data_IF_858704151404
#
_entry.id   IF_858704151404
#
_cell.length_a   1.000
_cell.length_b   1.000
_cell.length_c   1.000
_cell.angle_alpha   90.00
_cell.angle_beta   90.00
_cell.angle_gamma   90.00
#
_symmetry.space_group_name_H-M   'P 1'
#
loop_
_entity.id
_entity.type
_entity.pdbx_description
1 polymer ?
#
# COMPACT_ATOMS: atom_id res chain seq x y z
N UNK A 1 -0.01 -27.02 -12.42
CA UNK A 1 0.63 -27.95 -11.30
C UNK A 1 0.57 -26.64 -10.41
N UNK A 2 -0.89 -26.95 -9.56
CA UNK A 2 -1.12 -26.34 -8.22
C UNK A 2 -0.15 -26.57 -7.38
N UNK A 3 0.27 -25.68 -6.62
CA UNK A 3 0.93 -26.52 -5.04
C UNK A 3 0.28 -27.50 -4.09
N UNK A 4 0.82 -29.02 -4.34
CA UNK A 4 0.35 -29.88 -3.79
C UNK A 4 -0.18 -30.31 -2.66
N UNK A 5 0.19 -29.19 -1.58
CA UNK A 5 -0.13 -29.58 -0.57
C UNK A 5 -1.10 -29.39 0.48
N UNK A 6 -2.15 -29.34 1.10
CA UNK A 6 -2.72 -28.70 1.80
C UNK A 6 -2.21 -27.36 2.65
N UNK A 7 -3.17 -26.36 2.10
CA UNK A 7 -2.85 -24.85 2.92
C UNK A 7 -3.37 -24.89 3.87
N UNK A 8 -2.52 -24.38 5.25
CA UNK A 8 -3.23 -24.06 7.00
C UNK A 8 -3.30 -22.35 6.85
N UNK A 9 -3.72 -21.70 7.62
CA UNK A 9 -3.26 -20.32 8.45
C UNK A 9 -2.22 -20.07 8.81
N UNK A 10 -1.58 -19.28 8.46
CA UNK A 10 -0.60 -18.69 9.28
C UNK A 10 -0.52 -18.61 10.93
N UNK A 11 0.11 -19.66 11.27
CA UNK A 11 -0.33 -19.79 12.92
C UNK A 11 -0.62 -17.84 14.02
N UNK A 12 -0.15 -17.05 13.52
CA UNK A 12 0.20 -15.61 14.29
C UNK A 12 -1.19 -14.82 13.78
N UNK A 13 -1.76 -15.32 13.05
CA UNK A 13 -3.06 -14.45 12.34
C UNK A 13 -3.59 -15.07 13.21
N UNK A 14 -4.68 -13.63 13.77
CA UNK A 14 -5.82 -13.38 14.75
C UNK A 14 -7.05 -13.56 13.87
N UNK A 15 -7.61 -14.94 13.90
CA UNK A 15 -8.10 -15.10 12.41
C UNK A 15 -9.56 -14.17 12.52
N UNK A 16 -10.15 -13.49 13.12
CA UNK A 16 -11.39 -13.05 13.52
C UNK A 16 -11.52 -11.81 12.14
N UNK A 17 -10.59 -11.44 11.36
CA UNK A 17 -10.65 -10.28 10.96
C UNK A 17 -9.63 -9.90 9.14
N UNK A 18 -9.11 -11.23 9.21
CA UNK A 18 -8.19 -11.27 8.60
C UNK A 18 -8.68 -10.68 6.80
N UNK A 19 -8.31 -10.26 6.01
CA UNK A 19 -8.36 -9.85 4.70
C UNK A 19 -7.07 -9.37 4.06
N UNK A 20 -6.64 -10.73 2.97
CA UNK A 20 -5.33 -10.31 2.18
C UNK A 20 -5.13 -8.97 1.60
N UNK A 21 -5.96 -8.63 0.73
CA UNK A 21 -6.19 -7.93 0.04
C UNK A 21 -6.83 -6.43 0.87
N UNK A 22 -5.45 -5.30 0.60
CA UNK A 22 -5.63 -4.31 1.37
C UNK A 22 -6.30 -3.12 1.23
N UNK A 23 -6.77 -3.50 -0.41
CA UNK A 23 -7.62 -2.04 -1.07
C UNK A 23 -8.67 -3.10 -1.56
N UNK A 24 -9.78 -2.19 -0.64
CA UNK A 24 -11.22 -2.86 -0.94
C UNK A 24 -11.47 -2.27 -2.83
N UNK A 25 -11.64 -2.94 -3.72
CA UNK A 25 -11.74 -2.32 -4.99
C UNK A 25 -13.55 -2.27 -5.19
N UNK A 26 -14.24 -2.78 -4.01
CA UNK A 26 -15.98 -2.86 -3.74
C UNK A 26 -16.08 -2.69 -2.50
N UNK A 27 -17.44 -1.94 -2.57
CA UNK A 27 -18.02 -2.34 -1.32
C UNK A 27 -19.62 -3.29 -1.33
N UNK A 28 -19.87 -3.42 -0.20
CA UNK A 28 -20.93 -4.32 -0.29
C UNK A 28 -22.54 -3.32 -0.79
N UNK A 29 -22.69 -2.14 -0.33
CA UNK A 29 -23.25 -1.25 -1.25
C UNK A 29 -23.22 -0.59 -2.77
N UNK A 30 -22.13 -1.13 -3.30
CA UNK A 30 -22.00 -0.95 -5.01
C UNK A 30 -22.63 -1.83 -5.52
N UNK A 31 -23.17 -1.28 -6.86
CA UNK A 31 -24.01 -2.08 -7.88
C UNK A 31 -23.21 -3.16 -8.51
N UNK A 32 -23.77 -4.52 -7.88
CA UNK A 32 -22.68 -5.79 -7.97
C UNK A 32 -22.85 -6.40 -9.37
N UNK A 33 -23.45 -5.37 -10.72
CA UNK A 33 -23.58 -6.18 -12.16
C UNK A 33 -22.62 -5.04 -12.84
N UNK A 34 -22.36 -4.01 -12.41
CA UNK A 34 -21.24 -2.44 -12.68
C UNK A 34 -20.02 -2.89 -12.39
N UNK A 35 -18.94 -3.13 -13.08
CA UNK A 35 -17.54 -2.11 -12.28
C UNK A 35 -17.41 -1.37 -11.36
N UNK A 36 -16.59 -0.87 -10.39
CA UNK A 36 -16.39 0.21 -9.74
C UNK A 36 -15.25 0.45 -10.65
N UNK A 37 -15.30 2.36 -9.92
CA UNK A 37 -13.79 2.90 -10.63
C UNK A 37 -12.03 2.76 -10.33
N UNK A 38 -12.61 1.65 -9.03
CA UNK A 38 -11.37 1.49 -8.32
C UNK A 38 -11.12 -0.48 -8.84
N UNK A 39 -12.17 -1.07 -9.06
CA UNK A 39 -12.10 -2.33 -10.18
C UNK A 39 -11.21 -1.96 -11.49
N UNK A 40 -11.99 -0.56 -11.98
CA UNK A 40 -11.04 -0.49 -13.40
C UNK A 40 -9.94 0.46 -13.60
N UNK A 41 -9.55 1.06 -12.14
CA UNK A 41 -8.16 1.39 -12.58
C UNK A 41 -7.23 0.37 -12.33
N UNK A 42 -7.67 -0.60 -11.11
CA UNK A 42 -7.00 -2.09 -11.26
C UNK A 42 -6.27 -2.75 -12.45
N UNK A 43 -7.41 -3.03 -13.07
CA UNK A 43 -8.00 -3.94 -14.41
C UNK A 43 -6.78 -2.90 -15.50
N UNK A 44 -6.87 -1.52 -15.01
CA UNK A 44 -6.05 -0.62 -16.32
C UNK A 44 -4.45 -1.43 -15.99
N UNK A 45 -4.15 -1.01 -14.95
CA UNK A 45 -2.57 -1.38 -14.14
C UNK A 45 -2.26 -2.75 -14.74
N UNK A 46 -3.05 -3.58 -14.34
CA UNK A 46 -2.55 -5.61 -15.12
C UNK A 46 -2.42 -5.33 -16.50
N UNK A 47 -3.27 -4.62 -17.46
CA UNK A 47 -3.44 -4.71 -18.70
C UNK A 47 -2.43 -3.74 -18.72
N UNK A 48 -2.04 -2.80 -18.46
CA UNK A 48 -0.58 -2.05 -19.02
C UNK A 48 0.48 -3.39 -18.69
N UNK A 49 0.46 -3.90 -17.79
CA UNK A 49 1.60 -5.19 -17.31
C UNK A 49 1.83 -5.83 -19.11
N UNK A 50 0.65 -6.48 -19.50
CA UNK A 50 0.52 -7.26 -20.36
C UNK A 50 2.00 -7.27 -21.63
N UNK A 51 2.27 -5.76 -22.64
CA UNK A 51 3.71 -6.31 -23.25
C UNK A 51 4.53 -6.61 -22.44
N UNK A 52 5.52 -6.29 -21.32
CA UNK A 52 6.37 -6.56 -20.55
C UNK A 52 6.63 -8.41 -20.24
N UNK A 53 5.27 -8.75 -19.63
CA UNK A 53 5.00 -10.11 -19.69
C UNK A 53 4.83 -10.93 -21.28
N UNK A 54 4.67 -10.53 -22.27
CA UNK A 54 5.15 -10.44 -23.45
C UNK A 54 6.23 -10.84 -23.76
N UNK A 55 6.78 -9.84 -23.87
CA UNK A 55 8.20 -9.63 -24.22
C UNK A 55 9.10 -10.52 -23.43
N UNK A 56 9.09 -10.92 -22.31
CA UNK A 56 9.56 -11.66 -21.29
C UNK A 56 9.40 -13.34 -22.46
N UNK A 57 8.09 -13.72 -21.84
CA UNK A 57 7.11 -14.66 -22.82
C UNK A 57 7.78 -14.86 -24.24
N UNK A 58 8.07 -14.44 -24.67
CA UNK A 58 8.49 -14.13 -26.02
C UNK A 58 10.21 -14.55 -26.31
N UNK A 59 10.83 -14.38 -25.13
CA UNK A 59 12.08 -14.64 -25.28
C UNK A 59 13.00 -15.73 -24.35
N UNK A 60 11.54 -16.61 -23.52
CA UNK A 60 11.81 -17.89 -23.29
C UNK A 60 11.95 -18.82 -23.90
N UNK A 61 13.43 -19.35 -24.49
CA UNK A 61 14.46 -20.25 -25.48
C UNK A 61 13.45 -21.42 -24.79
N UNK A 62 13.39 -21.91 -23.50
CA UNK A 62 12.85 -23.49 -22.95
C UNK A 62 11.42 -23.66 -23.59
N UNK A 63 10.59 -22.61 -24.10
CA UNK A 63 9.14 -23.24 -24.77
C UNK A 63 9.42 -23.23 -26.43
N UNK A 64 9.01 -24.30 -26.50
CA UNK A 64 9.00 -24.36 -27.93
C UNK A 64 7.48 -23.48 -28.62
N UNK A 65 7.96 -22.77 -29.73
CA UNK A 65 7.16 -21.75 -30.48
C UNK A 65 6.62 -20.67 -29.26
N UNK A 66 8.08 -20.01 -28.77
CA UNK A 66 7.56 -19.02 -27.46
C UNK A 66 6.44 -17.53 -27.79
N UNK A 67 7.45 -17.30 -29.10
CA UNK A 67 6.89 -16.08 -29.58
C UNK A 67 4.79 -16.14 -30.33
N UNK A 68 4.55 -17.42 -30.33
CA UNK A 68 2.99 -17.65 -30.74
C UNK A 68 2.90 -17.63 -29.54
N UNK A 69 3.06 -18.73 -28.32
CA UNK A 69 2.22 -18.81 -27.24
C UNK A 69 2.57 -17.36 -26.15
N UNK A 70 3.11 -16.42 -26.45
CA UNK A 70 3.18 -15.64 -25.67
C UNK A 70 2.31 -14.33 -26.62
N UNK A 71 2.25 -14.58 -27.52
CA UNK A 71 1.01 -13.55 -28.23
C UNK A 71 -0.61 -13.93 -27.77
N UNK A 72 -0.57 -15.54 -27.71
CA UNK A 72 -1.77 -16.17 -27.52
C UNK A 72 -2.28 -15.63 -25.51
N UNK A 73 -0.82 -15.48 -24.73
CA UNK A 73 -1.36 -14.87 -23.49
C UNK A 73 -1.38 -13.42 -23.62
N UNK A 74 -0.94 -12.31 -24.42
CA UNK A 74 -1.32 -11.11 -24.23
C UNK A 74 -2.69 -11.37 -24.98
N UNK A 75 -3.31 -12.02 -25.87
CA UNK A 75 -4.83 -11.77 -26.10
C UNK A 75 -5.73 -12.06 -25.25
N UNK A 76 -5.52 -14.24 -24.85
CA UNK A 76 -6.21 -14.59 -23.80
C UNK A 76 -6.19 -13.43 -22.17
N UNK A 77 -5.45 -13.25 -22.21
CA UNK A 77 -5.60 -12.24 -20.65
C UNK A 77 -5.91 -10.76 -20.81
N UNK A 78 -5.57 -10.05 -21.99
CA UNK A 78 -6.57 -9.12 -22.20
C UNK A 78 -7.89 -9.79 -22.69
N UNK A 79 -8.47 -10.33 -22.67
CA UNK A 79 -10.10 -10.68 -23.01
C UNK A 79 -10.65 -10.83 -21.96
N UNK A 80 -10.19 -11.93 -20.80
CA UNK A 80 -10.05 -11.86 -18.80
C UNK A 80 -10.69 -10.66 -18.81
N UNK A 81 -9.82 -9.84 -19.12
CA UNK A 81 -9.58 -8.50 -18.14
C UNK A 81 -10.55 -7.42 -18.93
N UNK A 82 -10.93 -7.58 -20.23
CA UNK A 82 -11.92 -6.61 -20.52
C UNK A 82 -13.52 -7.78 -20.32
N UNK A 83 -13.34 -8.67 -20.13
CA UNK A 83 -14.65 -9.57 -19.43
C UNK A 83 -14.78 -8.82 -18.21
N UNK A 84 -13.86 -8.64 -17.06
CA UNK A 84 -14.10 -8.24 -16.10
C UNK A 84 -14.76 -6.68 -15.91
N UNK A 85 -14.07 -6.09 -17.01
CA UNK A 85 -14.81 -4.78 -17.02
C UNK A 85 -16.30 -4.97 -17.41
N UNK A 86 -16.58 -6.09 -18.37
CA UNK A 86 -18.09 -6.02 -18.81
C UNK A 86 -18.86 -6.49 -17.59
N UNK A 87 -18.43 -7.66 -16.67
CA UNK A 87 -19.17 -8.29 -15.98
C UNK A 87 -17.94 -8.45 -14.61
N UNK A 88 -18.20 -8.09 -13.39
CA UNK A 88 -17.16 -7.94 -12.50
C UNK A 88 -17.76 -9.27 -12.16
N UNK A 89 -18.24 -10.27 -11.97
CA UNK A 89 -18.89 -11.59 -11.50
C UNK A 89 -17.83 -12.77 -12.55
N UNK A 90 -17.67 -11.74 -13.89
CA UNK A 90 -16.81 -12.92 -14.87
C UNK A 90 -15.53 -13.55 -14.44
N UNK A 91 -15.15 -14.84 -14.19
CA UNK A 91 -13.59 -15.43 -14.59
C UNK A 91 -13.49 -15.57 -12.57
N UNK A 92 -14.50 -15.62 -12.05
CA UNK A 92 -14.51 -15.88 -9.97
C UNK A 92 -14.66 -14.34 -9.70
N UNK A 93 -14.59 -13.17 -10.28
CA UNK A 93 -14.89 -11.81 -9.17
C UNK A 93 -15.76 -11.78 -8.94
N UNK A 94 -16.50 -10.47 -8.07
CA UNK A 94 -15.38 -9.54 -8.43
C UNK A 94 -14.05 -9.03 -8.27
N UNK A 95 -13.34 -8.80 -8.86
CA UNK A 95 -11.91 -8.92 -8.82
C UNK A 95 -10.86 -8.02 -7.74
N UNK A 96 -10.04 -8.73 -6.81
CA UNK A 96 -9.12 -8.10 -6.49
C UNK A 96 -7.73 -8.16 -6.86
N UNK A 97 -6.47 -8.10 -6.05
CA UNK A 97 -5.18 -7.98 -6.66
C UNK A 97 -4.75 -9.25 -7.17
N UNK A 98 -5.35 -10.58 -5.57
CA UNK A 98 -5.21 -11.84 -6.10
C UNK A 98 -5.23 -12.14 -7.05
N UNK A 99 -6.89 -12.09 -7.38
CA UNK A 99 -7.43 -13.02 -8.51
C UNK A 99 -6.81 -12.41 -9.80
N UNK A 100 -6.45 -11.15 -9.82
CA UNK A 100 -6.02 -10.99 -11.29
C UNK A 100 -4.33 -11.39 -11.01
N UNK A 101 -3.63 -11.22 -10.34
CA UNK A 101 -2.30 -11.86 -10.30
C UNK A 101 -2.79 -13.35 -10.93
N UNK A 102 -3.51 -14.14 -9.96
CA UNK A 102 -3.86 -15.41 -10.35
C UNK A 102 -4.49 -15.80 -11.45
N UNK A 103 -5.26 -14.97 -12.58
CA UNK A 103 -5.42 -15.15 -13.49
C UNK A 103 -4.50 -15.19 -14.72
N UNK A 104 -3.65 -13.77 -14.40
CA UNK A 104 -2.36 -13.49 -15.27
C UNK A 104 -1.91 -15.14 -14.99
N UNK A 105 -1.22 -15.91 -14.21
CA UNK A 105 -0.10 -16.77 -13.75
C UNK A 105 -0.63 -18.00 -14.27
N UNK A 106 -1.98 -18.05 -14.33
CA UNK A 106 -3.11 -19.52 -15.18
C UNK A 106 -2.51 -19.10 -16.35
N UNK A 107 -2.92 -18.38 -16.95
CA UNK A 107 -3.04 -17.76 -18.51
C UNK A 107 -1.09 -18.49 -19.21
N UNK A 108 -0.52 -18.06 -18.29
CA UNK A 108 1.13 -18.34 -18.54
C UNK A 108 0.96 -19.69 -18.60
N UNK A 109 1.06 -20.49 -17.28
CA UNK A 109 0.95 -21.66 -16.88
C UNK A 109 0.15 -22.72 -18.29
N UNK A 110 -0.46 -22.39 -18.38
CA UNK A 110 -1.83 -23.18 -19.45
C UNK A 110 -1.34 -23.42 -20.68
N UNK A 111 -0.29 -21.94 -20.96
CA UNK A 111 0.53 -22.16 -22.57
C UNK A 111 1.91 -22.62 -22.20
N UNK A 112 1.78 -23.26 -21.29
CA UNK A 112 2.96 -24.08 -21.32
C UNK A 112 4.43 -23.56 -20.52
N UNK A 113 4.11 -21.54 -20.33
CA UNK A 113 5.56 -21.06 -19.56
C UNK A 113 5.64 -21.64 -18.37
N UNK A 114 6.99 -21.68 -17.86
CA UNK A 114 7.25 -22.24 -16.39
C UNK A 114 7.67 -21.00 -15.60
N UNK A 115 8.40 -20.46 -16.13
CA UNK A 115 9.27 -19.43 -15.39
C UNK A 115 10.07 -18.56 -16.44
N UNK A 116 9.01 -17.65 -16.98
CA UNK A 116 9.92 -16.89 -18.07
C UNK A 116 10.78 -15.16 -17.32
N UNK A 117 10.70 -15.35 -16.33
CA UNK A 117 11.38 -14.51 -15.77
C UNK A 117 13.40 -15.30 -14.93
N UNK A 118 13.27 -16.53 -15.05
CA UNK A 118 14.46 -17.54 -15.30
C UNK A 118 15.65 -17.00 -15.41
N UNK A 119 15.88 -16.76 -16.73
CA UNK A 119 17.05 -15.79 -16.99
C UNK A 119 17.66 -14.51 -16.63
N UNK A 120 16.27 -13.76 -16.10
CA UNK A 120 16.55 -12.19 -15.59
C UNK A 120 17.55 -12.78 -14.44
N UNK A 121 16.63 -13.35 -13.25
CA UNK A 121 16.69 -13.82 -12.05
C UNK A 121 18.22 -14.56 -12.07
N UNK A 122 18.95 -15.15 -12.78
CA UNK A 122 20.18 -16.17 -12.60
C UNK A 122 21.22 -15.18 -13.38
N UNK A 123 21.14 -14.15 -13.90
CA UNK A 123 21.74 -13.19 -14.08
C UNK A 123 22.02 -11.76 -13.36
N UNK A 124 20.81 -11.14 -12.74
CA UNK A 124 20.91 -10.41 -11.52
C UNK A 124 21.26 -11.45 -10.27
N UNK A 125 20.98 -12.87 -10.12
CA UNK A 125 21.50 -13.61 -8.90
C UNK A 125 23.11 -13.70 -9.04
N UNK A 126 23.70 -13.49 -10.01
CA UNK A 126 24.83 -13.94 -10.19
C UNK A 126 25.84 -12.50 -9.85
N UNK A 127 25.24 -11.59 -10.91
CA UNK A 127 25.98 -9.89 -10.52
C UNK A 127 25.84 -9.80 -8.64
N UNK A 128 24.24 -10.02 -7.78
CA UNK A 128 24.53 -10.05 -6.82
C UNK A 128 25.40 -10.84 -5.47
N UNK A 129 25.42 -12.21 -5.87
CA UNK A 129 26.63 -12.91 -4.98
C UNK A 129 27.86 -12.36 -5.78
N UNK A 130 28.61 -11.69 -6.74
CA UNK A 130 29.19 -10.96 -6.67
C UNK A 130 29.84 -10.01 -5.92
N UNK A 131 28.73 -9.47 -5.16
CA UNK A 131 28.86 -8.08 -4.23
C UNK A 131 28.99 -8.38 -3.04
N UNK A 132 28.51 -9.65 -2.90
CA UNK A 132 27.98 -9.68 -1.32
C UNK A 132 28.34 -9.90 -0.68
N UNK A 133 29.76 -10.30 -0.43
CA UNK A 133 30.82 -10.28 0.60
C UNK A 133 31.21 -8.08 1.18
N UNK A 134 31.57 -7.82 0.11
CA UNK A 134 31.76 -6.32 0.09
C UNK A 134 30.37 -5.54 0.37
N UNK A 135 29.36 -5.72 0.36
CA UNK A 135 28.19 -5.38 1.08
C UNK A 135 28.26 -5.66 2.77
N UNK A 136 28.52 -7.17 2.97
CA UNK A 136 28.74 -7.46 4.27
C UNK A 136 29.79 -6.85 5.08
N UNK A 137 31.22 -6.24 4.62
CA UNK A 137 32.33 -6.03 5.13
C UNK A 137 31.63 -4.04 5.18
N UNK A 138 30.88 -3.63 4.44
CA UNK A 138 30.63 -2.37 4.87
C UNK A 138 29.76 -1.84 5.81
N UNK A 139 28.88 -2.94 5.97
CA UNK A 139 27.83 -3.28 7.44
C UNK A 139 28.71 -3.30 8.71
N UNK A 140 29.28 -4.62 8.49
CA UNK A 140 30.60 -4.84 9.69
C UNK A 140 31.39 -3.57 10.16
N UNK A 141 31.78 -2.73 9.43
CA UNK A 141 32.76 -1.98 9.69
C UNK A 141 31.74 -0.59 10.57
N UNK A 142 30.19 -0.75 10.33
CA UNK A 142 29.76 0.50 11.37
C UNK A 142 29.89 0.32 12.97
N UNK A 143 30.72 0.78 13.49
CA UNK A 143 30.72 0.14 15.27
C UNK A 143 29.36 0.54 15.49
N UNK A 144 28.57 1.38 15.24
CA UNK A 144 27.05 2.01 16.07
C UNK A 144 26.07 0.56 15.50
N UNK A 145 25.58 -0.43 16.61
CA UNK A 145 24.91 -1.24 16.21
C UNK A 145 23.61 -0.67 15.68
N UNK A 146 22.93 0.45 16.03
CA UNK A 146 21.58 1.62 15.62
C UNK A 146 22.07 2.36 14.06
N UNK A 147 23.25 2.50 13.81
CA UNK A 147 23.27 3.18 12.52
C UNK A 147 22.82 1.52 11.25
N UNK A 148 24.11 0.66 12.08
CA UNK A 148 24.26 -0.64 11.42
C UNK A 148 22.72 -0.98 10.91
N UNK A 149 21.60 -1.27 11.95
CA UNK A 149 20.43 -1.73 11.68
C UNK A 149 20.29 -0.27 10.45
N UNK A 150 20.38 0.47 10.91
CA UNK A 150 19.78 1.52 9.70
C UNK A 150 20.03 1.60 8.49
N UNK A 151 21.19 1.17 7.96
CA UNK A 151 21.50 0.53 7.27
C UNK A 151 21.29 -0.33 6.28
N UNK A 152 21.48 -1.24 7.25
CA UNK A 152 20.50 -2.94 6.73
C UNK A 152 19.20 -2.61 6.47
N UNK A 153 18.48 -1.77 7.14
CA UNK A 153 17.19 -1.40 6.45
C UNK A 153 16.84 -0.88 5.33
N UNK A 154 17.89 -0.02 5.36
CA UNK A 154 18.14 0.75 4.01
C UNK A 154 18.82 0.02 2.44
N UNK A 155 19.18 -1.02 3.05
CA UNK A 155 19.67 -1.97 1.85
C UNK A 155 18.54 -2.65 1.82
N UNK A 156 17.49 -3.12 2.11
CA UNK A 156 16.53 -4.14 2.04
C UNK A 156 15.69 -3.10 1.10
N UNK A 157 15.48 -1.82 1.84
CA UNK A 157 14.76 -1.03 0.06
C UNK A 157 15.27 -0.60 -1.12
N UNK A 158 16.83 -0.53 -0.88
CA UNK A 158 17.82 -0.19 -2.09
C UNK A 158 18.08 -1.37 -3.07
N UNK A 159 17.69 -2.77 -2.38
CA UNK A 159 17.85 -4.12 -2.85
C UNK A 159 16.49 -4.12 -3.64
N UNK A 160 15.27 -4.05 -3.42
CA UNK A 160 13.82 -3.79 -3.94
C UNK A 160 13.79 -3.03 -4.71
N UNK A 161 14.24 -1.55 -5.07
CA UNK A 161 14.00 -0.61 -6.13
C UNK A 161 14.85 -1.10 -7.23
N UNK A 162 16.16 -1.91 -7.00
CA UNK A 162 17.25 -1.74 -7.67
C UNK A 162 16.58 -3.06 -8.78
N UNK A 163 15.66 -3.78 -8.62
CA UNK A 163 14.78 -5.22 -9.41
C UNK A 163 14.28 -4.52 -10.70
N UNK A 164 13.46 -2.72 -10.70
CA UNK A 164 12.76 -2.67 -11.81
C UNK A 164 13.12 -2.50 -12.84
N UNK A 165 13.77 -3.63 -13.56
CA UNK A 165 13.71 -4.25 -14.58
C UNK A 165 14.02 -3.01 -15.83
N UNK A 166 15.08 -2.16 -15.63
CA UNK A 166 15.63 -1.05 -16.18
C UNK A 166 16.53 -2.27 -16.44
N UNK A 167 16.85 -2.41 -17.59
CA UNK A 167 18.17 -2.90 -18.54
C UNK A 167 19.27 -1.41 -18.59
N UNK A 168 18.28 -0.22 -18.76
CA UNK A 168 18.89 1.02 -18.57
C UNK A 168 19.77 1.01 -17.00
N UNK A 169 19.24 0.63 -15.68
CA UNK A 169 19.71 0.66 -14.91
C UNK A 169 21.05 -0.01 -14.51
N UNK A 170 20.94 -1.17 -14.80
CA UNK A 170 21.71 -2.16 -15.10
C UNK A 170 22.98 -2.43 -16.01
N UNK A 171 22.76 -1.35 -17.44
CA UNK A 171 23.71 -0.63 -18.12
C UNK A 171 24.37 0.49 -18.02
N UNK A 172 23.72 1.11 -16.98
CA UNK A 172 24.45 2.60 -16.91
C UNK A 172 25.18 2.17 -15.73
N UNK A 173 24.83 0.96 -14.93
CA UNK A 173 25.83 0.49 -13.39
C UNK A 173 27.15 -0.24 -14.27
N UNK A 174 26.76 -1.09 -15.14
CA UNK A 174 28.41 -1.70 -15.43
C UNK A 174 29.58 -0.64 -16.64
N UNK A 175 29.19 0.35 -16.75
CA UNK A 175 29.96 1.63 -17.20
C UNK A 175 30.90 2.45 -16.15
N UNK A 176 29.96 2.40 -14.90
CA UNK A 176 30.71 3.53 -14.11
C UNK A 176 30.68 2.96 -12.13
N UNK A 177 30.73 1.94 -11.86
CA UNK A 177 30.72 1.09 -10.56
C UNK A 177 29.64 2.23 -9.96
N UNK A 178 28.95 2.42 -9.92
CA UNK A 178 27.67 2.99 -9.26
C UNK A 178 27.14 1.87 -8.47
N UNK A 179 27.38 1.54 -7.48
CA UNK A 179 27.22 0.30 -6.57
C UNK A 179 25.78 0.44 -5.81
N UNK A 180 25.32 -0.71 -5.29
CA UNK A 180 24.15 -1.21 -4.11
C UNK A 180 23.67 0.56 -3.54
N UNK A 181 25.46 0.57 -2.89
CA UNK A 181 25.49 1.60 -2.32
C UNK A 181 25.26 2.66 -2.09
N UNK A 182 25.04 3.09 -3.71
CA UNK A 182 24.77 4.53 -4.27
C UNK A 182 23.48 4.44 -3.83
N UNK A 183 22.19 3.25 -4.12
CA UNK A 183 21.27 3.02 -4.63
C UNK A 183 20.99 3.77 -2.54
N UNK A 184 21.60 2.36 -1.95
CA UNK A 184 21.06 3.04 -0.25
C UNK A 184 21.10 4.49 0.03
N UNK A 185 21.83 5.23 -0.61
CA UNK A 185 22.23 6.63 -0.59
C UNK A 185 21.09 7.81 -1.06
N UNK A 186 21.02 6.91 -1.96
CA UNK A 186 19.38 8.17 -2.83
C UNK A 186 18.21 8.11 -2.33
N UNK A 187 18.09 7.12 -1.52
CA UNK A 187 16.59 7.10 -1.01
C UNK A 187 16.03 7.96 -0.30
N UNK A 188 14.78 8.01 -0.37
CA UNK A 188 13.84 9.22 -0.40
C UNK A 188 14.48 9.23 1.09
N UNK A 189 14.85 10.95 1.75
CA UNK A 189 14.98 11.21 3.06
C UNK A 189 13.93 10.80 3.86
N UNK A 190 14.16 10.44 5.38
CA UNK A 190 13.72 10.46 6.45
C UNK A 190 12.47 11.74 6.63
N UNK A 191 11.19 11.55 6.65
CA UNK A 191 10.60 10.68 7.64
C UNK A 191 9.78 9.99 6.24
N UNK A 192 10.10 8.53 6.28
CA UNK A 192 9.26 7.57 5.41
C UNK A 192 7.73 7.98 4.99
N UNK A 193 6.43 7.54 4.62
CA UNK A 193 5.46 7.36 5.13
C UNK A 193 4.70 7.10 5.99
N UNK A 194 5.69 5.35 6.26
CA UNK A 194 5.53 4.94 7.41
C UNK A 194 6.99 4.91 7.58
N UNK A 195 7.46 5.08 9.16
CA UNK A 195 8.27 5.44 9.43
C UNK A 195 8.35 4.95 10.89
N UNK A 196 8.40 3.61 10.99
CA UNK A 196 8.77 3.22 12.80
C UNK A 196 9.82 2.66 12.30
N UNK A 197 10.84 2.93 11.98
CA UNK A 197 12.23 2.54 12.29
C UNK A 197 12.92 2.97 13.57
N UNK A 198 12.77 4.00 14.04
CA UNK A 198 13.52 3.88 15.23
C UNK A 198 12.65 3.47 16.76
N UNK A 199 11.54 3.08 16.32
CA UNK A 199 11.13 2.41 16.95
C UNK A 199 11.42 0.96 16.97
N UNK A 200 11.75 0.26 15.90
CA UNK A 200 12.28 -0.87 15.72
C UNK A 200 13.86 -0.92 16.32
N UNK A 201 14.37 -0.09 16.34
CA UNK A 201 15.85 -0.62 16.21
C UNK A 201 15.63 0.07 17.84
N UNK A 202 15.05 1.08 18.63
CA UNK A 202 14.85 0.85 20.31
C UNK A 202 14.11 -0.16 20.58
N UNK A 203 13.78 -1.27 19.96
CA UNK A 203 13.37 -2.82 20.13
C UNK A 203 14.58 -3.27 20.47
N UNK A 204 15.03 -3.53 19.50
CA UNK A 204 16.29 -4.50 19.00
C UNK A 204 17.49 -4.21 19.43
N UNK A 205 17.68 -3.10 19.97
CA UNK A 205 18.94 -2.74 21.08
C UNK A 205 18.11 -3.10 22.34
N UNK A 206 17.49 -3.35 22.90
CA UNK A 206 16.63 -3.71 24.10
C UNK A 206 16.55 -5.27 24.59
N UNK A 207 15.89 -6.14 23.50
CA UNK A 207 15.43 -7.30 23.63
C UNK A 207 15.61 -7.60 22.51
N UNK A 208 16.03 -9.33 22.12
CA UNK A 208 16.17 -9.74 21.44
C UNK A 208 15.37 -10.44 21.27
N UNK A 209 14.80 -11.01 19.35
CA UNK A 209 14.06 -11.81 18.93
C UNK A 209 14.86 -13.29 19.07
N UNK A 210 14.01 -13.85 19.66
CA UNK A 210 14.46 -15.42 19.21
C UNK A 210 14.19 -16.12 18.00
N UNK A 211 13.28 -15.56 17.71
CA UNK A 211 12.53 -16.11 16.13
C UNK A 211 11.53 -15.45 15.42
N UNK A 212 12.56 -15.07 14.16
CA UNK A 212 12.44 -14.36 13.10
C UNK A 212 11.59 -15.13 11.75
N UNK A 213 10.68 -14.68 11.05
CA UNK A 213 9.95 -15.62 10.31
C UNK A 213 10.15 -14.18 9.02
N UNK A 214 10.76 -14.22 7.93
CA UNK A 214 11.14 -13.27 6.76
C UNK A 214 10.15 -13.93 5.26
N UNK A 215 9.21 -13.47 4.92
CA UNK A 215 8.61 -13.27 3.86
C UNK A 215 9.42 -12.64 2.79
N UNK A 216 10.07 -13.38 1.75
CA UNK A 216 11.09 -12.60 1.24
C UNK A 216 10.10 -12.59 -0.57
N UNK A 217 10.93 -11.47 -1.29
CA UNK A 217 10.41 -10.79 -2.58
C UNK A 217 11.21 -11.16 -3.56
N UNK A 218 11.81 -10.36 -4.61
CA UNK A 218 12.60 -10.42 -5.33
C UNK A 218 13.82 -11.52 -5.33
N UNK A 219 14.58 -11.36 -6.37
CA UNK A 219 15.67 -12.34 -6.41
C UNK A 219 17.11 -11.40 -6.77
N UNK A 220 17.75 -11.81 -7.20
CA UNK A 220 18.96 -10.56 -7.60
C UNK A 220 19.20 -9.84 -5.97
N UNK A 221 19.78 -8.48 -6.03
CA UNK A 221 20.10 -7.55 -5.29
C UNK A 221 18.77 -7.58 -4.13
N UNK A 222 17.65 -7.45 -3.96
CA UNK A 222 16.97 -7.58 -2.75
C UNK A 222 17.21 -9.04 -1.91
N UNK A 223 16.70 -10.28 -2.41
CA UNK A 223 17.16 -10.96 -1.52
C UNK A 223 18.88 -10.89 -1.30
N UNK A 224 19.97 -10.70 -2.06
CA UNK A 224 21.26 -11.50 -1.50
C UNK A 224 21.95 -9.75 -1.23
N UNK A 225 21.66 -8.73 -1.33
CA UNK A 225 22.20 -8.00 -0.54
C UNK A 225 21.04 -6.66 -0.13
N UNK A 226 20.23 -7.07 0.15
CA UNK A 226 19.30 -6.40 1.19
C UNK A 226 19.37 -7.22 2.78
N UNK A 227 17.89 -8.36 1.58
CA UNK A 227 17.66 -9.50 2.66
C UNK A 227 18.51 -10.51 3.86
N UNK A 228 19.39 -11.00 2.60
CA UNK A 228 20.75 -11.93 3.69
C UNK A 228 21.46 -11.16 4.39
N UNK A 229 22.05 -9.57 3.98
CA UNK A 229 22.61 -8.83 4.85
C UNK A 229 22.01 -8.54 6.41
N UNK A 230 20.68 -8.43 6.13
CA UNK A 230 19.74 -8.11 7.66
C UNK A 230 19.59 -9.67 8.53
N UNK A 231 19.44 -11.07 7.37
CA UNK A 231 19.24 -12.08 8.32
C UNK A 231 20.46 -12.36 8.68
N UNK A 232 22.08 -12.05 8.23
CA UNK A 232 22.75 -12.32 8.60
C UNK A 232 23.33 -11.52 10.50
N UNK A 233 22.72 -10.58 10.44
CA UNK A 233 23.06 -9.38 11.60
C UNK A 233 21.64 -10.38 12.60
N UNK A 234 20.74 -10.66 12.45
CA UNK A 234 19.51 -11.70 12.81
C UNK A 234 20.48 -12.56 13.69
N UNK A 235 21.08 -13.21 13.05
CA UNK A 235 21.84 -14.68 13.12
C UNK A 235 23.00 -14.14 14.01
N UNK A 236 23.73 -13.00 13.94
CA UNK A 236 24.87 -12.76 14.79
C UNK A 236 24.20 -12.40 16.33
N UNK A 237 23.44 -11.93 16.45
CA UNK A 237 22.42 -11.46 17.33
C UNK A 237 21.49 -13.20 18.31
N UNK A 238 21.81 -13.99 17.38
CA UNK A 238 21.57 -15.62 17.96
C UNK A 238 20.33 -15.75 17.96
N UNK A 239 19.25 -14.73 17.26
CA UNK A 239 18.25 -15.22 16.58
C UNK A 239 17.83 -16.68 15.31
N UNK A 240 16.88 -17.17 15.40
CA UNK A 240 16.69 -18.37 14.80
C UNK A 240 15.99 -17.74 13.45
N UNK A 241 16.05 -17.88 12.02
CA UNK A 241 15.51 -16.80 10.77
C UNK A 241 14.90 -18.18 10.11
N UNK A 242 13.75 -17.89 9.62
CA UNK A 242 12.98 -18.75 8.44
C UNK A 242 12.93 -17.68 7.60
N UNK A 243 13.60 -17.91 6.11
CA UNK A 243 13.07 -17.10 5.39
C UNK A 243 11.96 -18.14 4.37
N UNK A 244 10.95 -17.55 4.11
CA UNK A 244 10.07 -18.09 3.36
C UNK A 244 9.92 -17.81 2.10
N UNK A 245 10.04 -18.53 1.35
CA UNK A 245 10.06 -18.21 -0.19
C UNK A 245 8.76 -18.72 -0.97
N UNK A 246 8.46 -18.05 -2.11
CA UNK A 246 7.48 -18.93 -3.35
C UNK A 246 7.72 -20.58 -3.20
N UNK A 247 6.80 -21.34 -3.85
CA UNK A 247 6.69 -22.71 -4.62
C UNK A 247 7.13 -22.61 -5.95
N UNK A 248 5.98 -21.43 -6.20
CA UNK A 248 6.44 -21.67 -8.00
C UNK A 248 6.64 -19.93 -8.22
N UNK A 249 7.27 -20.16 -9.45
CA UNK A 249 7.92 -18.63 -10.33
C UNK A 249 6.19 -18.16 -10.47
N UNK A 250 6.90 -16.78 -10.16
CA UNK A 250 5.74 -15.58 -10.07
C UNK A 250 6.16 -14.40 -10.34
N UNK A 251 6.49 -13.82 -11.46
CA UNK A 251 7.43 -12.57 -11.78
C UNK A 251 9.02 -13.03 -11.72
N UNK A 252 9.56 -12.28 -10.69
CA UNK A 252 10.87 -12.30 -10.49
C UNK A 252 11.01 -13.00 -8.47
N UNK A 253 10.05 -12.96 -8.19
CA UNK A 253 10.02 -13.35 -7.12
C UNK A 253 11.32 -14.87 -7.11
N UNK A 254 11.80 -14.94 -5.39
CA UNK A 254 12.63 -15.72 -5.02
C UNK A 254 12.08 -16.95 -5.14
N UNK A 255 12.42 -18.53 -5.56
CA UNK A 255 11.62 -19.27 -4.96
C UNK A 255 12.38 -20.33 -4.02
N UNK A 256 11.58 -21.08 -3.42
CA UNK A 256 12.07 -21.96 -2.43
C UNK A 256 13.69 -22.44 -3.05
N UNK A 257 13.21 -23.61 -4.17
CA UNK A 257 14.50 -24.28 -4.72
C UNK A 257 15.99 -23.26 -4.96
N UNK A 258 15.76 -22.21 -5.57
CA UNK A 258 16.58 -21.34 -6.27
C UNK A 258 16.85 -20.39 -4.78
N UNK A 259 16.02 -20.19 -3.61
CA UNK A 259 17.06 -19.24 -2.16
C UNK A 259 18.04 -20.43 -1.59
N UNK A 260 17.32 -22.25 -1.55
CA UNK A 260 18.49 -22.65 -0.89
C UNK A 260 19.23 -23.05 -1.81
N UNK A 261 19.41 -22.68 -2.96
CA UNK A 261 20.72 -22.71 -4.15
C UNK A 261 21.82 -21.49 -3.74
N UNK A 262 21.36 -20.24 -3.56
CA UNK A 262 21.83 -18.97 -3.68
C UNK A 262 22.38 -19.31 -1.97
N UNK A 263 21.92 -19.64 -1.11
CA UNK A 263 22.68 -19.38 -0.04
C UNK A 263 23.10 -20.31 0.10
N UNK A 264 23.34 -21.86 -0.90
CA UNK A 264 24.62 -22.76 -0.78
C UNK A 264 25.87 -22.18 -1.38
N UNK A 265 25.93 -21.06 -2.66
CA UNK A 265 26.50 -20.57 -3.11
C UNK A 265 27.45 -19.68 -2.25
N UNK A 266 26.52 -18.96 -1.10
CA UNK A 266 27.16 -17.80 -0.27
C UNK A 266 27.98 -18.30 1.00
N UNK A 267 27.70 -19.99 1.19
CA UNK A 267 28.35 -20.26 2.52
C UNK A 267 29.35 -21.10 2.48
N UNK A 268 30.58 -20.75 3.16
CA UNK A 268 31.67 -20.99 3.20
C UNK A 268 31.75 -22.50 3.68
N UNK A 269 32.76 -23.10 4.05
CA UNK A 269 32.81 -24.73 3.45
C UNK A 269 32.84 -24.74 4.82
N UNK A 270 32.57 -24.14 6.49
CA UNK A 270 32.27 -24.33 7.42
C UNK A 270 30.74 -24.21 7.76
N UNK A 271 30.13 -24.02 7.03
CA UNK A 271 28.54 -23.28 6.61
C UNK A 271 28.31 -21.98 7.46
N UNK A 272 28.77 -20.85 6.91
CA UNK A 272 29.04 -19.70 7.42
C UNK A 272 28.78 -18.59 6.48
N UNK A 273 27.94 -17.36 6.65
CA UNK A 273 28.14 -16.54 6.17
C UNK A 273 28.55 -15.30 6.39
N UNK A 274 29.80 -15.37 5.96
CA UNK A 274 30.81 -14.08 5.99
C UNK A 274 31.06 -14.55 8.01
N UNK A 275 31.82 -15.75 7.98
CA UNK A 275 31.95 -15.78 9.72
C UNK A 275 30.76 -15.74 10.70
N UNK A 276 29.44 -15.85 10.15
CA UNK A 276 28.58 -15.26 11.02
C UNK A 276 27.75 -17.52 10.62
N UNK A 277 27.46 -17.96 11.80
CA UNK A 277 26.94 -19.22 11.74
C UNK A 277 25.58 -19.31 11.00
N UNK A 278 25.27 -20.60 10.53
CA UNK A 278 23.65 -20.12 10.00
C UNK A 278 23.21 -21.61 10.67
N UNK A 279 23.46 -22.31 11.21
CA UNK A 279 22.73 -23.69 11.98
C UNK A 279 21.38 -23.05 12.71
N UNK A 280 21.32 -21.47 12.58
CA UNK A 280 19.82 -21.34 13.01
C UNK A 280 19.08 -20.43 11.66
N UNK A 281 19.99 -20.98 10.20
CA UNK A 281 19.14 -20.32 9.19
C UNK A 281 18.13 -21.21 8.77
N UNK A 282 17.03 -21.09 8.86
CA UNK A 282 15.96 -21.97 7.98
C UNK A 282 15.46 -21.65 6.52
N UNK A 283 15.52 -22.01 5.71
CA UNK A 283 14.00 -21.72 4.11
C UNK A 283 13.38 -22.87 4.10
N UNK A 284 11.92 -21.98 4.17
CA UNK A 284 10.89 -22.72 4.13
C UNK A 284 10.38 -22.86 2.64
N UNK A 285 9.58 -23.29 2.36
CA UNK A 285 8.21 -23.10 0.98
C UNK A 285 7.24 -22.78 1.76
N UNK A 286 6.93 -21.26 1.38
CA UNK A 286 5.25 -21.03 1.87
C UNK A 286 4.60 -21.38 0.97
N UNK A 287 4.44 -22.38 0.01
CA UNK A 287 3.27 -22.42 -0.31
C UNK A 287 2.59 -21.59 -1.31
N UNK A 288 3.05 -20.40 -1.62
CA UNK A 288 2.29 -19.28 -2.15
C UNK A 288 3.15 -19.39 -3.90
N UNK A 289 2.40 -19.48 -4.86
CA UNK A 289 2.76 -19.21 -6.23
C UNK A 289 2.29 -17.73 -7.30
N UNK A 290 2.44 -16.49 -6.26
CA UNK A 290 1.94 -15.42 -6.72
C UNK A 290 2.79 -14.21 -6.35
N UNK A 291 2.77 -12.94 -6.88
CA UNK A 291 3.42 -11.70 -6.05
C UNK A 291 3.01 -11.55 -5.19
N UNK A 292 2.09 -11.58 -4.75
CA UNK A 292 0.70 -10.83 -3.34
C UNK A 292 0.86 -12.34 -2.54
N UNK A 293 0.41 -12.84 -1.24
CA UNK A 293 0.64 -13.59 -0.18
C UNK A 293 -0.85 -13.54 0.41
N UNK A 294 -1.51 -14.33 0.96
CA UNK A 294 -2.90 -14.90 1.10
C UNK A 294 -2.51 -15.21 2.67
N UNK A 295 -2.26 -15.24 3.75
CA UNK A 295 -1.88 -15.61 4.67
C UNK A 295 -2.80 -16.72 5.44
N UNK A 296 -4.00 -16.66 4.96
CA UNK A 296 -4.48 -17.72 5.42
C UNK A 296 -4.51 -19.16 4.92
N UNK A 297 -4.14 -19.15 3.76
CA UNK A 297 -3.66 -20.44 3.31
C UNK A 297 -1.95 -20.56 2.52
N UNK A 298 -0.77 -20.44 4.00
CA UNK A 298 0.26 -21.50 3.43
C UNK A 298 0.54 -22.34 4.08
N UNK A 299 1.70 -22.98 3.22
CA UNK A 299 1.98 -24.64 3.42
C UNK A 299 2.17 -24.93 5.09
N UNK A 300 1.79 -26.51 5.61
CA UNK A 300 2.21 -26.56 6.77
C UNK A 300 3.53 -26.88 7.16
N UNK A 301 4.16 -27.02 6.28
CA UNK A 301 6.07 -26.68 6.50
C UNK A 301 6.05 -25.44 7.41
N UNK A 302 5.60 -24.44 6.45
CA UNK A 302 6.04 -22.94 7.23
C UNK A 302 5.23 -22.66 8.11
N UNK A 303 3.73 -23.26 8.23
CA UNK A 303 2.96 -22.99 9.70
C UNK A 303 3.67 -23.58 10.87
N UNK A 304 4.31 -25.08 10.96
CA UNK A 304 4.86 -25.77 11.90
C UNK A 304 6.23 -24.71 12.64
N UNK A 305 6.72 -24.26 11.39
CA UNK A 305 8.28 -23.54 11.47
C UNK A 305 7.58 -22.45 12.37
N UNK A 306 6.95 -21.99 11.83
CA UNK A 306 6.65 -20.09 12.36
C UNK A 306 5.69 -20.09 13.45
N UNK A 307 5.24 -21.39 14.29
CA UNK A 307 4.47 -21.37 15.72
C UNK A 307 4.95 -20.79 16.68
N UNK A 308 6.12 -20.68 16.58
CA UNK A 308 6.58 -19.64 18.14
C UNK A 308 7.52 -18.52 17.57
N UNK A 309 7.34 -18.27 16.30
CA UNK A 309 7.94 -17.18 16.03
C UNK A 309 7.46 -15.38 16.52
N UNK A 310 8.49 -14.72 17.47
CA UNK A 310 8.29 -13.97 17.82
C UNK A 310 8.54 -11.90 17.15
N UNK A 311 8.81 -12.24 15.78
CA UNK A 311 9.24 -11.29 14.79
C UNK A 311 8.88 -12.30 13.40
N UNK A 312 7.61 -11.03 12.73
CA UNK A 312 7.36 -11.42 11.34
C UNK A 312 7.76 -10.53 10.83
N UNK A 313 8.49 -9.96 9.30
CA UNK A 313 8.55 -9.68 8.45
C UNK A 313 8.15 -9.85 7.03
N UNK A 314 7.04 -9.26 6.32
CA UNK A 314 7.04 -9.12 5.05
C UNK A 314 7.74 -7.93 4.25
N UNK A 315 8.36 -8.74 3.48
CA UNK A 315 9.05 -7.70 2.71
C UNK A 315 8.16 -7.94 0.98
N UNK A 316 8.22 -6.36 0.91
CA UNK A 316 8.01 -6.14 -0.85
C UNK A 316 6.58 -5.72 -0.77
N UNK A 317 6.53 -4.82 -1.75
CA UNK A 317 5.49 -3.97 -2.30
C UNK A 317 3.79 -4.61 -2.21
N UNK A 318 3.80 -5.97 -2.54
CA UNK A 318 2.94 -6.70 -3.06
C UNK A 318 2.65 -7.89 -1.54
N UNK A 319 3.51 -7.72 -0.89
CA UNK A 319 3.73 -8.63 0.12
C UNK A 319 3.04 -8.22 1.38
N UNK A 320 3.58 -6.33 1.82
CA UNK A 320 3.45 -5.55 2.75
C UNK A 320 2.37 -4.56 2.37
N UNK A 321 1.57 -4.33 2.90
CA UNK A 321 0.52 -3.36 2.88
C UNK A 321 1.31 -1.86 3.37
N UNK A 322 0.92 -0.83 3.15
CA UNK A 322 1.19 0.81 3.18
C UNK A 322 0.26 0.85 4.46
N UNK A 323 0.31 2.09 5.06
CA UNK A 323 -0.45 2.10 5.94
C UNK A 323 -2.07 3.11 5.84
N UNK A 324 -2.14 3.30 4.35
CA UNK A 324 -2.75 4.36 4.00
C UNK A 324 -3.41 3.57 2.71
N UNK A 325 -3.14 2.45 2.88
CA UNK A 325 -3.89 1.31 2.32
C UNK A 325 -3.15 1.50 0.49
N UNK A 326 -2.37 2.43 0.25
CA UNK A 326 -2.02 2.29 -1.02
C UNK A 326 -0.51 1.63 -0.98
N UNK A 327 -0.50 0.90 -1.96
CA UNK A 327 1.11 0.38 -2.47
C UNK A 327 1.67 0.89 -3.36
N UNK A 328 3.01 1.38 -3.55
CA UNK A 328 3.86 2.00 -4.82
C UNK A 328 3.94 1.93 -6.00
N UNK A 329 2.98 1.44 -6.20
CA UNK A 329 2.32 0.92 -7.76
C UNK A 329 1.14 2.16 -8.06
N UNK A 330 0.42 2.43 -6.86
CA UNK A 330 -0.65 3.68 -7.14
C UNK A 330 0.53 4.77 -7.48
N UNK A 331 1.52 4.93 -6.35
CA UNK A 331 2.11 6.20 -6.81
C UNK A 331 2.97 7.16 -7.65
N UNK A 332 3.77 5.48 -8.47
CA UNK A 332 4.13 4.94 -9.38
C UNK A 332 3.37 5.56 -10.86
N UNK A 333 2.39 4.90 -10.62
CA UNK A 333 1.08 4.79 -11.79
C UNK A 333 0.47 6.58 -11.51
N UNK A 334 0.36 7.35 -10.49
CA UNK A 334 -0.34 8.32 -10.59
C UNK A 334 0.43 9.45 -10.21
N UNK A 335 1.66 9.18 -10.49
CA UNK A 335 2.95 9.73 -9.91
C UNK A 335 2.98 11.56 -10.59
N UNK A 336 2.18 11.56 -11.85
CA UNK A 336 1.80 12.74 -12.78
C UNK A 336 0.79 13.63 -12.22
N UNK A 337 -0.21 13.01 -11.56
CA UNK A 337 -1.08 13.87 -10.52
C UNK A 337 -0.75 14.15 -9.55
N UNK A 338 -0.18 12.78 -8.52
CA UNK A 338 0.79 13.21 -7.46
C UNK A 338 1.13 14.35 -7.19
N UNK A 339 3.08 14.30 -7.78
CA UNK A 339 3.84 15.02 -8.19
C UNK A 339 3.22 16.73 -8.42
N UNK A 340 2.14 16.64 -9.49
CA UNK A 340 1.52 18.17 -9.23
C UNK A 340 0.70 19.08 -8.10
N UNK A 341 0.13 18.11 -7.23
CA UNK A 341 -0.33 18.01 -6.00
C UNK A 341 0.61 18.72 -5.11
N UNK A 342 1.41 17.44 -4.98
CA UNK A 342 2.71 17.56 -3.82
C UNK A 342 3.70 19.22 -4.31
N UNK A 343 4.03 19.13 -5.85
CA UNK A 343 5.00 20.27 -6.38
C UNK A 343 4.15 21.55 -5.92
N UNK A 344 2.65 21.81 -6.09
CA UNK A 344 2.15 22.81 -5.66
C UNK A 344 1.85 23.18 -4.19
N UNK A 345 1.85 21.93 -3.12
CA UNK A 345 2.28 22.13 -2.05
C UNK A 345 3.04 22.27 -1.25
N UNK A 346 4.84 22.00 -1.76
CA UNK A 346 5.84 22.69 -1.61
C UNK A 346 6.02 23.47 -2.25
N UNK A 347 5.50 23.82 -3.29
CA UNK A 347 5.78 25.34 -4.00
C UNK A 347 5.33 26.60 -3.20
N UNK A 348 4.44 26.45 -2.08
CA UNK A 348 3.31 27.42 -1.32
C UNK A 348 3.76 27.22 0.05
N UNK A 349 4.76 26.31 0.46
CA UNK A 349 5.31 25.71 1.54
C UNK A 349 6.41 26.47 1.53
N UNK A 350 7.72 26.90 0.63
CA UNK A 350 9.09 26.46 0.20
C UNK A 350 9.31 28.06 0.01
N UNK A 351 8.08 28.96 -0.68
CA UNK A 351 8.38 30.10 -1.05
C UNK A 351 7.95 31.21 -0.44
N UNK A 352 7.86 30.67 1.05
CA UNK A 352 7.35 32.10 2.44
C UNK A 352 6.56 32.90 1.71
N UNK A 353 5.91 32.88 0.93
CA UNK A 353 5.11 33.85 0.51
C UNK A 353 4.02 34.33 1.82
N UNK A 354 4.54 35.41 2.43
CA UNK A 354 3.89 36.01 3.13
C UNK A 354 2.43 37.26 2.42
N UNK A 355 1.62 35.99 1.60
CA UNK A 355 0.17 36.64 0.89
C UNK A 355 -0.50 36.01 1.66
N UNK A 356 -0.88 36.47 3.10
CA UNK A 356 -2.29 35.93 3.71
C UNK A 356 -3.61 36.29 2.95
N UNK A 357 -3.71 37.20 1.78
CA UNK A 357 -4.57 36.99 0.79
C UNK A 357 -4.50 35.66 0.21
N UNK A 358 -3.70 35.32 -0.25
CA UNK A 358 -3.45 34.10 -1.52
C UNK A 358 -3.98 32.57 -0.40
N UNK A 359 -3.69 32.75 0.46
CA UNK A 359 -4.00 31.72 1.45
C UNK A 359 -5.65 31.79 1.61
N UNK A 360 -6.24 32.75 1.96
CA UNK A 360 -7.47 32.98 1.99
C UNK A 360 -8.33 32.80 0.83
N UNK A 361 -7.62 33.10 -0.40
CA UNK A 361 -8.73 32.92 -1.64
C UNK A 361 -8.32 31.07 -2.41
N UNK A 362 -7.44 30.70 -1.48
CA UNK A 362 -7.58 29.29 -1.95
C UNK A 362 -8.41 28.40 -0.89
N UNK A 363 -8.46 28.90 0.55
CA UNK A 363 -9.21 28.30 1.55
C UNK A 363 -11.06 28.61 0.74
N UNK A 364 -11.07 30.14 0.61
CA UNK A 364 -12.37 30.35 -0.65
C UNK A 364 -12.58 29.04 -1.63
N UNK A 365 -11.84 29.21 -2.30
CA UNK A 365 -12.17 27.69 -3.70
C UNK A 365 -12.25 26.68 -3.04
N UNK A 366 -11.33 26.25 -2.02
CA UNK A 366 -12.25 24.72 -1.23
C UNK A 366 -13.32 25.05 -0.68
N UNK A 367 -13.50 26.04 0.47
CA UNK A 367 -14.85 26.06 1.07
C UNK A 367 -15.91 26.40 0.21
N UNK A 368 -15.69 27.12 -1.18
CA UNK A 368 -16.51 27.24 -2.26
C UNK A 368 -17.25 26.00 -2.96
N UNK A 369 -16.01 24.94 -3.35
CA UNK A 369 -16.14 23.70 -3.86
C UNK A 369 -16.93 22.81 -2.55
N UNK A 370 -16.75 22.66 -1.26
CA UNK A 370 -17.62 22.19 -0.71
C UNK A 370 -18.80 22.76 -0.52
N UNK A 371 -18.75 23.98 -0.17
CA UNK A 371 -20.49 24.62 -0.41
C UNK A 371 -20.97 24.12 -1.96
N UNK A 372 -20.70 24.71 -2.79
CA UNK A 372 -21.35 23.90 -3.94
C UNK A 372 -21.71 22.41 -3.52
N UNK A 373 -20.97 21.51 -3.34
CA UNK A 373 -21.60 20.39 -3.45
C UNK A 373 -22.42 19.71 -2.30
N UNK A 374 -22.12 20.67 -0.94
CA UNK A 374 -23.31 20.60 -0.04
C UNK A 374 -24.57 21.03 -0.47
N UNK A 375 -24.79 22.15 -1.23
CA UNK A 375 -25.89 22.72 -1.61
C UNK A 375 -26.95 21.65 -2.26
N UNK A 376 -26.57 20.80 -2.81
CA UNK A 376 -27.29 19.42 -3.90
C UNK A 376 -27.71 19.22 -2.88
N UNK A 377 -27.54 18.99 -1.18
CA UNK A 377 -27.98 17.47 -0.56
C UNK A 377 -28.82 18.37 0.65
N UNK A 378 -28.36 19.85 1.10
CA UNK A 378 -29.03 20.55 2.66
C UNK A 378 -30.26 20.55 2.40
N UNK A 379 -30.81 20.96 0.99
CA UNK A 379 -32.72 20.68 1.01
C UNK A 379 -33.17 19.80 1.30
N UNK A 380 -32.33 18.72 1.68
CA UNK A 380 -33.09 16.96 2.46
C UNK A 380 -32.32 16.51 3.16
N UNK A 381 -31.79 17.81 4.00
CA UNK A 381 -31.34 17.21 5.57
C UNK A 381 -31.75 18.05 6.36
N UNK A 382 -32.32 19.74 6.48
CA UNK A 382 -33.02 20.08 6.81
C UNK A 382 -34.61 20.47 6.56
N UNK A 383 -35.16 20.70 7.95
CA UNK A 383 -36.79 20.55 7.61
C UNK A 383 -37.22 21.19 6.76
N UNK A 384 -38.25 20.95 5.63
CA UNK A 384 -39.17 22.00 5.21
C UNK A 384 -39.54 23.11 5.91
N UNK A 385 -39.89 23.71 6.91
CA UNK A 385 -39.74 24.96 7.37
C UNK A 385 -39.05 25.53 7.88
N UNK A 386 -37.43 25.09 7.35
CA UNK A 386 -36.47 26.11 7.43
C UNK A 386 -36.15 26.66 5.96
N UNK A 387 -36.48 28.06 6.01
CA UNK A 387 -36.78 29.14 4.70
C UNK A 387 -35.35 30.08 4.59
N UNK A 388 -34.53 29.91 5.47
CA UNK A 388 -33.27 30.77 5.00
C UNK A 388 -31.83 29.60 4.52
N UNK A 389 -31.22 30.35 3.88
CA UNK A 389 -29.78 29.79 3.12
C UNK A 389 -30.45 28.60 2.36
N UNK A 390 -31.41 28.35 1.82
CA UNK A 390 -31.84 27.16 1.13
C UNK A 390 -31.90 27.30 -0.24
N UNK A 391 -31.44 26.92 -1.24
CA UNK A 391 -31.42 27.59 -2.65
C UNK A 391 -33.16 27.12 -2.92
N UNK A 392 -33.89 27.91 -3.21
CA UNK A 392 -35.61 27.46 -3.43
C UNK A 392 -36.13 28.05 -2.83
N UNK A 393 -36.00 28.41 -1.03
CA UNK A 393 -36.77 28.67 -0.05
C UNK A 393 -36.32 30.26 0.05
N UNK A 394 -37.88 30.97 0.08
CA UNK A 394 -37.78 32.11 0.41
C UNK A 394 -37.69 32.55 2.03
N UNK A 395 -36.70 33.48 2.43
CA UNK A 395 -37.55 33.80 4.29
C UNK A 395 -38.73 34.20 4.44
N UNK A 396 -38.87 35.12 3.44
CA UNK A 396 -40.30 35.89 3.49
C UNK A 396 -41.59 34.82 3.86
N UNK A 397 -41.43 33.72 3.35
CA UNK A 397 -42.08 32.42 3.59
C UNK A 397 -42.55 32.11 5.04
N UNK A 398 -41.70 31.94 5.74
CA UNK A 398 -41.31 31.88 7.32
C UNK A 398 -42.40 33.35 8.12
N UNK A 399 -42.36 34.02 7.46
CA UNK A 399 -42.74 35.53 8.15
C UNK A 399 -44.20 35.39 7.81
N UNK A 400 -44.69 35.22 7.05
CA UNK A 400 -46.04 35.55 6.63
C UNK A 400 -47.28 33.60 7.45
N UNK A 401 -45.69 32.47 7.47
CA UNK A 401 -46.87 31.74 8.05
C UNK A 401 -46.58 31.88 9.92
N UNK A 402 -45.56 32.07 9.88
CA UNK A 402 -45.79 32.53 11.45
C UNK A 402 -46.90 33.81 12.09
N UNK A 403 -47.09 35.22 11.34
CA UNK A 403 -48.27 36.22 11.07
C UNK A 403 -49.81 35.24 11.04
N UNK A 404 -49.64 34.42 9.79
CA UNK A 404 -51.27 33.87 9.69
C UNK A 404 -51.09 32.59 11.39
N UNK A 405 -50.50 32.26 11.91
CA UNK A 405 -50.18 31.35 12.84
C UNK A 405 -51.12 32.17 14.52
N UNK A 406 -50.31 33.39 14.06
CA UNK A 406 -51.08 34.22 15.37
C UNK A 406 -52.19 34.80 15.57
N UNK A 407 -52.75 35.81 13.96
CA UNK A 407 -53.79 35.56 13.95
C UNK A 407 -54.89 34.37 14.22
N UNK A 408 -54.73 33.41 13.06
CA UNK A 408 -56.04 31.92 13.80
C UNK A 408 -55.64 32.10 15.52
N UNK A 409 -54.88 32.23 16.04
CA UNK A 409 -54.75 32.13 17.47
C UNK A 409 -55.67 33.50 18.01
N UNK A 410 -55.53 34.30 17.74
CA UNK A 410 -55.90 35.67 17.97
C UNK A 410 -57.72 35.41 17.66
N UNK A 411 -57.81 34.71 16.91
CA UNK A 411 -59.63 34.33 16.68
C UNK A 411 -60.25 33.87 17.40
N UNK A 412 -59.04 32.50 17.90
CA UNK A 412 -59.54 31.37 18.55
C UNK A 412 -60.04 31.63 20.28
N UNK A 413 -59.51 32.76 20.90
CA UNK A 413 -60.13 33.27 22.36
C UNK A 413 -59.52 32.18 23.03
N UNK A 414 -59.11 30.96 22.97
CA UNK A 414 -58.90 30.55 24.20
C UNK A 414 -57.00 30.37 24.59
N UNK A 415 -57.25 30.62 25.99
CA UNK A 415 -55.70 31.18 26.38
C UNK A 415 -54.54 30.60 26.47
N UNK A 416 -53.02 31.31 25.28
CA UNK A 416 -52.10 30.68 25.48
C UNK A 416 -51.17 31.50 25.23
N UNK A 417 -49.32 31.07 25.41
CA UNK A 417 -48.46 31.40 25.35
C UNK A 417 -48.20 31.50 23.46
N UNK A 418 -47.53 33.08 23.16
CA UNK A 418 -47.30 33.16 21.97
C UNK A 418 -45.31 33.45 22.56
N UNK A 419 -44.42 32.34 22.57
CA UNK A 419 -43.08 32.44 22.81
C UNK A 419 -42.38 33.18 21.13
N UNK A 420 -42.15 34.11 21.08
CA UNK A 420 -40.76 34.28 20.20
C UNK A 420 -39.83 34.00 20.82
N UNK A 421 -38.45 33.64 20.15
CA UNK A 421 -37.07 33.66 20.81
C UNK A 421 -36.38 34.20 19.63
N UNK A 422 -35.78 35.08 20.26
CA UNK A 422 -34.62 35.86 19.71
C UNK A 422 -33.46 35.22 19.67
N UNK A 423 -32.76 34.50 18.56
CA UNK A 423 -31.49 33.65 18.73
C UNK A 423 -30.38 34.46 18.19
N UNK A 424 -29.58 34.68 19.19
CA UNK A 424 -28.38 35.98 18.54
C UNK A 424 -27.20 35.38 17.73
N UNK A 425 -27.00 35.93 16.59
CA UNK A 425 -26.35 34.99 15.45
C UNK A 425 -25.26 33.87 15.95
N UNK A 426 -25.61 32.77 15.22
CA UNK A 426 -24.41 31.14 15.22
C UNK A 426 -23.64 31.79 15.47
N UNK A 427 -22.98 32.28 14.31
CA UNK A 427 -21.56 32.75 14.14
C UNK A 427 -20.63 33.01 15.47
N UNK A 428 -20.85 33.28 16.65
CA UNK A 428 -19.84 33.94 17.45
C UNK A 428 -19.92 33.19 18.62
N UNK A 429 -20.86 32.05 18.32
CA UNK A 429 -21.05 30.87 19.61
C UNK A 429 -20.96 29.54 18.85
N UNK A 430 -20.19 29.08 18.15
CA UNK A 430 -20.67 27.90 17.83
C UNK A 430 -19.95 27.08 18.03
N UNK A 431 -20.76 25.70 18.75
CA UNK A 431 -19.96 24.62 19.39
C UNK A 431 -19.77 23.60 18.91
N UNK A 432 -18.39 23.49 18.35
CA UNK A 432 -17.83 22.80 17.41
C UNK A 432 -18.00 21.69 17.52
N UNK A 433 -18.00 20.52 18.77
CA UNK A 433 -18.54 19.38 19.02
C UNK A 433 -19.93 19.34 18.73
N UNK A 434 -21.07 20.08 18.93
CA UNK A 434 -21.84 20.10 18.51
C UNK A 434 -22.26 19.59 17.38
N UNK A 435 -21.71 20.23 16.63
CA UNK A 435 -21.76 20.56 14.84
C UNK A 435 -21.31 19.28 14.52
N UNK A 436 -20.09 18.34 14.72
CA UNK A 436 -19.40 17.76 14.70
C UNK A 436 -20.53 16.30 14.67
N UNK A 437 -20.87 16.31 16.28
CA UNK A 437 -21.98 15.48 16.26
C UNK A 437 -22.93 15.26 15.48
N UNK A 438 -23.62 16.32 15.40
CA UNK A 438 -25.02 16.22 14.19
C UNK A 438 -24.42 15.73 12.60
N UNK A 439 -23.24 16.43 12.48
CA UNK A 439 -22.80 15.63 11.14
C UNK A 439 -22.69 14.44 11.08
N UNK A 440 -21.86 13.91 12.23
CA UNK A 440 -21.63 12.50 12.36
C UNK A 440 -23.37 11.55 12.34
N UNK A 441 -24.30 12.39 13.06
CA UNK A 441 -25.50 11.10 12.94
C UNK A 441 -26.03 11.55 11.30
N UNK A 442 -25.58 12.46 10.78
CA UNK A 442 -26.56 12.95 9.32
C UNK A 442 -25.67 11.91 8.79
N UNK A 443 -24.65 11.35 8.74
CA UNK A 443 -24.12 10.39 7.72
C UNK A 443 -22.97 10.91 7.69
N UNK A 444 -22.30 12.16 7.62
CA UNK A 444 -21.21 12.68 7.08
C UNK A 444 -19.86 12.28 7.93
N UNK A 445 -20.05 11.53 9.05
CA UNK A 445 -18.68 11.16 9.93
C UNK A 445 -17.45 10.30 9.80
N UNK A 446 -17.39 9.91 8.39
CA UNK A 446 -16.78 8.77 7.97
C UNK A 446 -15.45 9.06 7.61
N UNK A 447 -15.05 10.33 7.13
CA UNK A 447 -13.87 10.46 7.01
C UNK A 447 -13.22 12.13 7.10
N UNK A 448 -13.60 12.16 8.39
CA UNK A 448 -12.29 14.00 8.77
C UNK A 448 -12.54 13.44 9.90
N UNK A 449 -10.84 12.66 10.30
CA UNK A 449 -10.12 12.56 11.47
C UNK A 449 -9.37 12.34 11.50
N UNK A 450 -8.19 12.74 10.63
CA UNK A 450 -6.50 12.79 10.90
C UNK A 450 -6.03 14.33 10.47
N UNK A 451 -6.58 14.87 9.11
CA UNK A 451 -5.98 16.67 9.15
C UNK A 451 -6.77 17.17 9.90
N UNK A 452 -7.88 16.91 11.20
CA UNK A 452 -8.58 18.00 11.76
C UNK A 452 -7.74 18.11 12.87
N UNK A 453 -6.84 17.57 14.12
CA UNK A 453 -5.71 17.63 14.34
C UNK A 453 -5.03 18.82 14.65
N UNK A 454 -4.43 19.27 13.77
CA UNK A 454 -3.79 20.56 12.88
C UNK A 454 -4.56 21.35 12.88
N UNK A 455 -6.03 21.49 12.56
CA UNK A 455 -6.46 23.06 12.88
C UNK A 455 -7.44 23.06 14.37
N UNK A 456 -7.34 22.10 14.70
CA UNK A 456 -7.02 22.36 16.55
C UNK A 456 -6.25 23.02 17.12
N UNK A 457 -4.97 22.54 16.73
CA UNK A 457 -3.79 23.16 17.38
C UNK A 457 -3.70 24.75 16.80
N UNK A 458 -4.13 25.39 15.37
CA UNK A 458 -4.27 26.54 15.37
C UNK A 458 -4.93 27.73 15.34
N UNK A 459 -5.84 27.10 15.60
CA UNK A 459 -6.96 28.04 16.26
C UNK A 459 -6.76 28.35 17.65
N UNK A 460 -5.94 27.62 18.78
CA UNK A 460 -5.64 28.44 19.94
C UNK A 460 -4.27 29.08 20.04
N UNK A 461 -3.69 29.48 18.73
CA UNK A 461 -2.41 30.42 18.07
C UNK A 461 -3.21 31.57 17.34
N UNK A 462 -4.38 31.81 17.77
CA UNK A 462 -5.06 32.99 16.64
C UNK A 462 -5.93 33.32 18.03
N UNK A 463 -6.28 33.22 19.11
CA UNK A 463 -6.92 33.74 19.90
C UNK A 463 -6.41 34.76 20.45
N UNK A 464 -6.90 36.11 20.03
CA UNK A 464 -6.42 37.29 20.61
C UNK A 464 -7.80 37.94 21.38
N UNK A 465 -7.21 37.48 22.35
CA UNK A 465 -8.10 38.17 24.03
C UNK A 465 -9.42 37.47 24.15
#
# INVERSE_FOLDING_TARGET
>A
MESSGELVPFPLLMTCNYRACTIPYRFPSNNPTKPTPTELSWIHVFMNSIPSFRKRAESDDTVPDALSRAEKFAHRYTEILEDLKKDPKSHGGPPDGILLCRLRERVLRELGFRDIFKKVKDEENAKAISLFEDVIHLNDAIEDEAKRMENLVKGIFAGNLFDLGSAQLAELFSRDGISFLASCQNLVPRPWVIDDLDTFITKWTRESWKKAVIFVDNSGADIILGILPFTRELLRHGTQVILAANDLPSINDVTYPELVEIISKLKDEQGKLVGVDTSNLLVANSGNDLPVIDLTGISQELADLASDADLVILEGMDKAPGPDGFTMTFFTNCWEIVSKVVAAVQYIFESQCHLHSLIGSIYKIISKVFTERLKKFVSKLVDTHLMEFIKGRKIMDAIVIANECVDVRQISKVPNILCKLDIEKAYDHLNWGFLWKTLENMGFGGKMDKQDQILHHYSEIFSFD
#
